data_IF_207925670804
#
_entry.id   IF_207925670804
#
_cell.length_a   1.000
_cell.length_b   1.000
_cell.length_c   1.000
_cell.angle_alpha   90.00
_cell.angle_beta   90.00
_cell.angle_gamma   90.00
#
_symmetry.space_group_name_H-M   'P 1'
#
loop_
_entity.id
_entity.type
_entity.pdbx_description
1 polymer ?
#
# COMPACT_ATOMS: atom_id res chain seq x y z
N UNK A 1 -27.37 1.87 -73.38
CA UNK A 1 -26.62 1.45 -72.99
C UNK A 1 -26.22 2.26 -71.63
N UNK A 2 -27.02 1.98 -70.36
CA UNK A 2 -27.17 2.54 -68.94
C UNK A 2 -27.17 2.06 -68.08
N UNK A 3 -26.31 2.33 -67.52
CA UNK A 3 -25.81 1.74 -65.84
C UNK A 3 -26.71 1.90 -65.10
N UNK A 4 -27.12 0.42 -64.13
CA UNK A 4 -28.27 -0.05 -62.96
C UNK A 4 -28.06 0.41 -61.79
N UNK A 5 -29.17 1.38 -61.16
CA UNK A 5 -28.61 1.91 -59.61
C UNK A 5 -28.87 -0.05 -58.64
N UNK A 6 -28.32 0.03 -58.17
CA UNK A 6 -28.62 -0.95 -56.97
C UNK A 6 -29.65 -0.14 -55.72
N UNK A 7 -30.95 -0.87 -55.26
CA UNK A 7 -31.98 -0.24 -54.61
C UNK A 7 -31.77 0.12 -53.38
N UNK A 8 -32.90 0.94 -52.66
CA UNK A 8 -32.78 1.52 -51.17
C UNK A 8 -33.38 -0.12 -50.22
N UNK A 9 -32.93 0.62 -48.57
CA UNK A 9 -33.86 -0.33 -48.08
C UNK A 9 -33.61 0.63 -46.47
N UNK A 10 -34.47 1.88 -46.04
CA UNK A 10 -35.19 1.86 -45.17
C UNK A 10 -34.67 2.63 -43.75
N UNK A 11 -34.38 3.81 -43.56
CA UNK A 11 -33.93 4.47 -42.55
C UNK A 11 -35.20 4.16 -41.47
N UNK A 12 -34.58 3.79 -40.21
CA UNK A 12 -35.67 4.06 -38.78
C UNK A 12 -34.51 5.03 -37.76
N UNK A 13 -34.62 6.30 -37.71
CA UNK A 13 -34.03 6.87 -36.48
C UNK A 13 -35.21 6.11 -35.32
N UNK A 14 -34.62 5.73 -34.13
CA UNK A 14 -35.62 5.78 -32.54
C UNK A 14 -34.65 6.36 -31.28
N UNK A 15 -34.92 7.70 -31.17
CA UNK A 15 -35.60 8.11 -30.04
C UNK A 15 -34.98 7.16 -28.68
N UNK A 16 -34.18 8.31 -28.01
CA UNK A 16 -34.04 8.10 -26.87
C UNK A 16 -34.91 8.22 -25.97
N UNK A 17 -35.48 7.41 -24.93
CA UNK A 17 -36.10 7.15 -23.73
C UNK A 17 -35.15 7.88 -22.20
N UNK A 18 -35.13 9.34 -21.69
CA UNK A 18 -35.33 9.74 -20.68
C UNK A 18 -36.35 9.26 -19.60
N UNK A 19 -35.37 8.69 -18.72
CA UNK A 19 -36.62 8.47 -17.26
C UNK A 19 -35.13 7.90 -16.24
N UNK A 20 -35.10 8.22 -15.29
CA UNK A 20 -34.11 7.72 -14.38
C UNK A 20 -34.55 6.21 -13.55
N UNK A 21 -33.65 5.49 -13.42
CA UNK A 21 -33.46 3.85 -12.45
C UNK A 21 -32.71 3.98 -11.79
N UNK A 22 -33.39 3.98 -10.28
CA UNK A 22 -33.08 3.78 -9.11
C UNK A 22 -31.74 2.52 -8.82
N UNK A 23 -30.95 3.37 -7.84
CA UNK A 23 -29.81 2.96 -7.39
C UNK A 23 -29.71 1.19 -7.25
N UNK A 24 -28.87 0.23 -8.06
CA UNK A 24 -28.74 -1.56 -7.50
C UNK A 24 -28.31 -1.22 -6.06
N UNK A 25 -29.17 -2.32 -5.50
CA UNK A 25 -29.09 -2.76 -4.58
C UNK A 25 -27.63 -4.01 -4.50
N UNK A 26 -27.45 -4.07 -3.33
CA UNK A 26 -26.05 -4.85 -3.21
C UNK A 26 -26.65 -6.46 -3.47
N UNK A 27 -26.11 -7.10 -4.36
CA UNK A 27 -26.12 -8.87 -4.00
C UNK A 27 -24.83 -9.08 -3.43
N UNK A 28 -24.94 -9.67 -2.30
CA UNK A 28 -24.03 -10.47 -1.57
C UNK A 28 -24.08 -12.13 -2.51
N UNK A 29 -23.03 -12.60 -2.42
CA UNK A 29 -23.05 -13.71 -2.72
C UNK A 29 -23.11 -14.44 -1.29
N UNK A 30 -23.76 -15.49 -1.62
CA UNK A 30 -24.48 -16.33 -0.19
C UNK A 30 -23.53 -17.58 -0.53
N UNK A 31 -22.24 -17.30 0.52
CA UNK A 31 -21.68 -18.67 0.79
C UNK A 31 -22.36 -20.02 1.22
N UNK A 32 -22.03 -21.15 0.76
CA UNK A 32 -22.56 -22.33 1.03
C UNK A 32 -20.99 -23.22 1.71
N UNK A 33 -21.71 -23.87 2.74
CA UNK A 33 -20.65 -24.57 3.98
C UNK A 33 -20.02 -25.40 2.75
N UNK A 34 -18.69 -25.05 3.24
CA UNK A 34 -17.87 -26.43 2.50
C UNK A 34 -17.40 -27.49 3.88
N UNK A 35 -17.98 -28.65 3.58
CA UNK A 35 -17.37 -29.87 4.10
C UNK A 35 -16.54 -30.22 4.44
N UNK A 36 -15.93 -29.61 5.83
CA UNK A 36 -14.65 -30.30 6.18
C UNK A 36 -13.52 -31.54 6.51
N UNK A 37 -12.63 -31.98 5.28
CA UNK A 37 -12.20 -33.56 5.48
C UNK A 37 -11.67 -33.55 6.67
N UNK A 38 -11.15 -34.23 7.06
CA UNK A 38 -10.59 -34.97 8.39
C UNK A 38 -8.85 -34.60 7.70
N UNK A 39 -8.73 -34.04 8.76
CA UNK A 39 -6.51 -33.96 9.06
C UNK A 39 -5.84 -35.43 8.65
N UNK A 40 -4.47 -35.11 8.05
CA UNK A 40 -3.85 -36.34 7.69
C UNK A 40 -2.64 -36.15 8.78
N UNK A 41 -2.25 -37.08 9.51
CA UNK A 41 -1.17 -37.08 10.58
C UNK A 41 -0.19 -36.77 9.92
N UNK A 42 0.86 -36.45 11.49
CA UNK A 42 2.31 -35.55 10.97
C UNK A 42 3.14 -36.35 10.59
N UNK A 43 3.66 -35.65 9.61
CA UNK A 43 5.33 -36.63 9.71
C UNK A 43 6.35 -36.34 10.12
N UNK A 44 6.90 -37.18 10.24
CA UNK A 44 8.63 -37.39 11.31
C UNK A 44 9.04 -36.27 11.03
N UNK A 45 10.03 -35.78 12.09
CA UNK A 45 11.19 -34.50 11.62
C UNK A 45 12.53 -35.04 11.41
N UNK A 46 12.81 -34.54 10.33
CA UNK A 46 15.05 -34.52 10.05
C UNK A 46 15.68 -34.89 11.36
N UNK A 47 16.59 -35.23 11.02
CA UNK A 47 17.69 -35.59 12.07
C UNK A 47 18.10 -34.19 12.30
N UNK A 48 18.30 -33.61 13.43
CA UNK A 48 19.06 -32.35 14.02
C UNK A 48 20.51 -33.03 14.19
N UNK A 49 21.38 -32.57 13.40
CA UNK A 49 23.01 -32.50 13.27
C UNK A 49 23.42 -31.75 14.44
N UNK A 50 23.61 -31.87 15.90
CA UNK A 50 24.15 -31.23 16.54
C UNK A 50 25.96 -31.61 16.30
N UNK A 51 26.81 -30.18 16.16
CA UNK A 51 27.58 -29.97 16.11
C UNK A 51 28.50 -30.27 17.15
N UNK A 52 29.65 -31.29 17.00
CA UNK A 52 30.11 -32.09 18.10
C UNK A 52 30.98 -30.71 18.71
N UNK A 53 31.50 -29.71 18.64
CA UNK A 53 32.27 -29.18 19.35
C UNK A 53 32.13 -27.27 19.45
N UNK A 54 32.09 -26.60 20.09
CA UNK A 54 32.25 -25.13 19.70
C UNK A 54 33.11 -24.31 18.63
N UNK A 55 34.12 -25.10 18.44
CA UNK A 55 35.22 -24.68 17.64
C UNK A 55 34.63 -24.70 15.80
N UNK A 56 33.86 -25.82 16.04
CA UNK A 56 33.06 -26.37 14.39
C UNK A 56 31.91 -25.34 14.58
N UNK A 57 31.34 -25.22 15.14
CA UNK A 57 30.17 -24.00 15.16
C UNK A 57 30.89 -22.52 15.16
N UNK A 58 31.67 -22.28 16.16
CA UNK A 58 32.68 -21.25 15.58
C UNK A 58 33.12 -21.06 14.25
N UNK A 59 33.78 -21.68 13.41
CA UNK A 59 34.01 -22.25 11.89
C UNK A 59 33.08 -21.85 11.24
N UNK A 60 31.73 -22.73 11.41
CA UNK A 60 30.69 -22.60 10.48
C UNK A 60 30.26 -20.94 10.38
N UNK A 61 30.15 -20.28 11.86
CA UNK A 61 29.59 -19.03 11.63
C UNK A 61 30.80 -18.51 11.00
N UNK A 62 32.14 -18.60 11.06
CA UNK A 62 32.91 -17.59 10.45
C UNK A 62 32.58 -18.01 8.72
N UNK A 63 32.89 -18.75 8.20
CA UNK A 63 32.34 -19.44 6.96
C UNK A 63 31.05 -18.90 6.58
N UNK A 64 29.75 -18.80 7.42
CA UNK A 64 28.50 -18.38 7.07
C UNK A 64 28.98 -16.65 7.00
N UNK A 65 29.69 -16.02 7.14
CA UNK A 65 30.20 -14.48 7.82
C UNK A 65 30.77 -14.18 6.44
N UNK A 66 31.51 -14.85 5.78
CA UNK A 66 32.80 -14.43 4.61
C UNK A 66 31.87 -14.56 3.09
N UNK A 67 31.69 -13.15 2.71
CA UNK A 67 31.01 -13.72 0.78
C UNK A 67 29.60 -13.51 1.19
N UNK A 68 28.58 -12.38 1.24
CA UNK A 68 27.01 -12.38 1.19
C UNK A 68 26.90 -11.11 1.27
N UNK A 69 26.84 -10.18 -0.77
CA UNK A 69 25.93 -9.81 -0.72
C UNK A 69 24.60 -10.09 0.01
N UNK A 70 23.54 -9.24 0.26
CA UNK A 70 22.63 -10.09 1.16
C UNK A 70 21.79 -10.28 0.07
N UNK A 71 21.09 -11.75 0.25
CA UNK A 71 20.08 -12.69 -0.99
C UNK A 71 19.01 -11.43 -0.72
N UNK A 72 18.98 -11.07 -1.70
CA UNK A 72 17.50 -10.10 -2.35
C UNK A 72 16.46 -10.71 -2.44
N UNK A 73 15.09 -10.37 -1.81
CA UNK A 73 14.01 -11.27 -2.04
C UNK A 73 13.57 -10.92 -3.11
N UNK A 74 13.43 -11.39 -4.59
CA UNK A 74 12.46 -11.41 -5.43
C UNK A 74 10.89 -12.34 -5.51
N UNK A 75 10.31 -11.41 -5.53
CA UNK A 75 8.81 -11.91 -5.79
C UNK A 75 8.16 -12.56 -7.62
N UNK A 76 7.61 -13.37 -7.53
CA UNK A 76 7.01 -14.18 -8.67
C UNK A 76 6.05 -13.04 -9.11
N UNK A 77 6.14 -12.84 -10.40
CA UNK A 77 5.44 -12.34 -11.23
C UNK A 77 5.03 -12.77 -12.27
N UNK A 78 3.93 -12.84 -12.45
CA UNK A 78 2.95 -13.83 -12.98
C UNK A 78 2.80 -12.92 -14.89
N UNK A 79 3.44 -11.88 -14.75
CA UNK A 79 3.90 -11.71 -16.09
C UNK A 79 4.69 -9.60 -15.68
N UNK A 80 5.72 -9.32 -16.25
CA UNK A 80 5.99 -7.94 -16.07
C UNK A 80 4.96 -6.69 -16.49
N UNK A 81 4.65 -6.40 -15.51
CA UNK A 81 3.90 -5.09 -15.80
C UNK A 81 4.96 -3.73 -15.73
N UNK A 82 4.51 -2.60 -16.47
CA UNK A 82 5.06 -1.47 -16.83
C UNK A 82 4.57 -1.25 -15.40
N UNK A 83 5.89 -0.51 -15.03
CA UNK A 83 5.36 0.66 -13.95
C UNK A 83 3.93 1.59 -13.82
N UNK A 84 3.70 2.26 -12.81
CA UNK A 84 3.13 3.55 -12.92
C UNK A 84 3.45 4.13 -13.47
N UNK A 85 4.52 4.68 -13.03
CA UNK A 85 5.65 5.85 -13.59
C UNK A 85 6.65 5.50 -13.74
N UNK A 86 7.71 5.78 -14.54
CA UNK A 86 9.02 5.77 -15.25
C UNK A 86 10.29 5.62 -14.22
N UNK A 87 9.79 6.70 -13.36
CA UNK A 87 10.95 7.01 -11.99
C UNK A 87 11.51 5.75 -11.23
N UNK A 88 10.41 4.58 -11.27
CA UNK A 88 10.52 3.66 -10.32
C UNK A 88 11.64 2.83 -11.05
N UNK A 89 12.03 2.71 -12.26
CA UNK A 89 12.94 2.16 -12.43
C UNK A 89 14.79 2.49 -12.01
N UNK A 90 14.35 4.06 -11.52
CA UNK A 90 15.59 4.81 -10.87
C UNK A 90 15.69 4.26 -9.43
N UNK A 91 14.82 3.43 -8.87
CA UNK A 91 14.61 2.92 -7.58
C UNK A 91 15.86 2.72 -6.87
N UNK A 92 16.88 2.94 -6.09
CA UNK A 92 17.39 2.14 -4.65
C UNK A 92 17.09 2.26 -3.70
N UNK A 93 15.95 0.85 -3.69
CA UNK A 93 15.16 0.50 -2.08
C UNK A 93 16.07 0.62 -1.14
N UNK A 94 17.68 -0.24 -1.13
CA UNK A 94 18.36 0.03 -0.04
C UNK A 94 18.94 1.27 0.79
N UNK A 95 18.71 1.99 0.17
CA UNK A 95 18.51 3.24 0.91
C UNK A 95 17.68 3.72 2.14
N UNK A 96 16.50 3.01 1.97
CA UNK A 96 15.02 3.57 2.13
C UNK A 96 14.86 2.25 3.83
N UNK A 97 15.31 1.38 3.45
CA UNK A 97 14.60 0.03 3.98
C UNK A 97 16.58 -0.77 4.09
N UNK A 98 16.36 -1.77 5.31
CA UNK A 98 17.14 -2.62 5.56
C UNK A 98 16.49 -3.93 5.41
N UNK A 99 15.51 -4.07 5.17
CA UNK A 99 14.86 -5.44 4.61
C UNK A 99 15.21 -5.83 3.16
N UNK A 100 15.46 -7.16 2.78
CA UNK A 100 16.53 -7.55 1.91
C UNK A 100 15.27 -7.87 0.48
N UNK A 101 15.26 -6.60 0.11
CA UNK A 101 14.07 -6.66 -1.15
C UNK A 101 14.63 -6.24 -2.47
N UNK A 102 14.27 -6.68 -3.63
CA UNK A 102 15.09 -6.27 -4.63
C UNK A 102 14.73 -5.05 -5.26
N UNK A 103 15.33 -4.36 -5.71
CA UNK A 103 15.18 -2.93 -6.57
C UNK A 103 13.63 -3.35 -7.28
N UNK A 104 13.53 -4.12 -8.13
CA UNK A 104 12.31 -5.03 -8.97
C UNK A 104 11.20 -4.92 -8.21
N UNK A 105 10.99 -5.63 -7.05
CA UNK A 105 10.35 -6.31 -6.20
C UNK A 105 9.45 -4.96 -5.36
N UNK A 106 10.20 -4.23 -5.04
CA UNK A 106 10.06 -2.84 -4.51
C UNK A 106 9.38 -1.91 -5.24
N UNK A 107 9.94 -1.66 -6.27
CA UNK A 107 9.05 -0.71 -7.86
C UNK A 107 7.81 -1.55 -7.56
N UNK A 108 8.08 -2.73 -7.91
CA UNK A 108 6.70 -3.31 -8.43
C UNK A 108 5.36 -2.92 -7.10
N UNK A 109 5.61 -2.52 -5.79
CA UNK A 109 4.88 -2.69 -4.78
C UNK A 109 4.55 -1.77 -4.55
N UNK A 110 5.80 -0.63 -4.88
CA UNK A 110 5.24 0.81 -4.87
C UNK A 110 4.43 0.92 -5.87
N UNK A 111 4.46 0.63 -7.25
CA UNK A 111 3.34 0.82 -7.89
C UNK A 111 2.40 0.19 -7.87
N UNK A 112 2.01 -1.01 -7.49
CA UNK A 112 0.75 -1.48 -7.06
C UNK A 112 0.46 -0.36 -6.06
N UNK A 113 0.78 -0.21 -4.99
CA UNK A 113 -0.11 0.94 -3.30
C UNK A 113 -0.02 2.08 -4.26
N UNK A 114 0.19 3.15 -5.10
CA UNK A 114 0.00 4.17 -5.91
C UNK A 114 -0.75 3.79 -6.94
N UNK A 115 -1.45 2.31 -7.25
CA UNK A 115 -2.62 2.55 -8.78
C UNK A 115 -3.60 1.79 -7.49
N UNK A 116 -3.76 1.58 -6.53
CA UNK A 116 -4.37 0.92 -5.33
C UNK A 116 -4.62 1.94 -4.48
N UNK A 117 -4.25 1.57 -3.21
CA UNK A 117 -4.69 2.59 -1.97
C UNK A 117 -4.54 3.73 -2.23
N UNK A 118 -3.39 4.08 -2.65
CA UNK A 118 -3.24 5.94 -2.62
C UNK A 118 -4.21 6.26 -3.79
N UNK A 119 -4.48 5.69 -4.67
CA UNK A 119 -5.44 6.10 -5.90
C UNK A 119 -6.64 5.83 -4.70
N UNK A 120 -7.26 5.19 -4.12
CA UNK A 120 -8.24 5.24 -3.53
C UNK A 120 -8.66 6.55 -2.17
N UNK A 121 -7.60 6.44 -1.56
CA UNK A 121 -7.41 7.33 -0.21
C UNK A 121 -7.04 8.44 -0.85
N UNK A 122 -5.98 8.86 -1.18
CA UNK A 122 -4.78 10.04 -1.23
C UNK A 122 -3.92 10.08 -0.32
N UNK A 123 -3.19 9.22 0.15
CA UNK A 123 -2.31 9.63 1.33
C UNK A 123 -1.03 10.07 0.89
N UNK A 124 -0.97 10.23 0.02
CA UNK A 124 0.57 11.33 -0.80
C UNK A 124 0.22 11.75 -2.09
N UNK A 125 1.28 12.71 -2.27
CA UNK A 125 1.42 13.17 -3.69
C UNK A 125 1.93 12.41 -4.26
N UNK A 126 1.66 11.68 -5.37
CA UNK A 126 2.06 10.62 -6.27
C UNK A 126 3.86 11.49 -6.63
N UNK A 127 3.55 12.79 -7.49
CA UNK A 127 4.98 13.38 -8.24
C UNK A 127 5.61 13.53 -7.29
N UNK A 128 5.18 14.64 -6.02
CA UNK A 128 6.48 14.48 -4.69
C UNK A 128 6.93 13.34 -3.99
N UNK A 129 6.41 12.65 -3.78
CA UNK A 129 6.87 11.46 -3.05
C UNK A 129 7.71 10.49 -4.03
N UNK A 130 7.24 10.37 -5.06
CA UNK A 130 8.29 9.78 -6.49
C UNK A 130 9.92 10.42 -6.50
N UNK A 131 10.00 11.73 -6.79
CA UNK A 131 10.45 12.38 -7.18
C UNK A 131 11.72 12.53 -5.58
N UNK A 132 11.46 12.81 -4.77
CA UNK A 132 12.08 12.30 -3.16
C UNK A 132 12.68 11.29 -3.07
N UNK A 133 11.98 9.53 -3.58
CA UNK A 133 12.01 8.38 -3.46
C UNK A 133 13.19 8.29 -4.23
N UNK A 134 13.44 8.62 -5.63
CA UNK A 134 14.52 8.26 -6.41
C UNK A 134 16.02 9.19 -5.96
N UNK A 135 15.43 10.62 -5.47
CA UNK A 135 16.41 11.46 -5.16
C UNK A 135 17.00 11.56 -3.82
N UNK A 136 16.46 10.27 -3.27
CA UNK A 136 17.25 10.18 -1.85
C UNK A 136 16.75 11.17 -1.01
N UNK A 137 16.07 12.34 -1.35
CA UNK A 137 15.14 13.37 -0.57
C UNK A 137 14.48 13.01 0.38
N UNK A 138 14.85 13.36 2.12
CA UNK A 138 13.94 12.87 3.29
C UNK A 138 12.72 13.98 3.51
N UNK A 139 11.92 15.21 2.38
CA UNK A 139 11.33 15.68 2.71
C UNK A 139 9.66 15.53 2.36
N UNK A 140 9.37 14.50 1.19
CA UNK A 140 8.26 13.83 1.14
C UNK A 140 8.05 12.44 1.12
N UNK A 141 9.51 12.06 1.17
CA UNK A 141 9.72 10.62 1.48
C UNK A 141 10.45 10.28 3.12
N UNK A 142 10.38 9.02 3.62
CA UNK A 142 11.12 8.87 4.21
C UNK A 142 11.09 7.23 4.66
N UNK A 143 12.08 6.27 5.22
CA UNK A 143 12.33 5.61 5.81
C UNK A 143 10.78 4.61 6.08
N UNK A 144 10.03 5.38 7.00
CA UNK A 144 8.99 5.13 7.75
C UNK A 144 8.00 4.95 6.32
N UNK A 145 8.07 5.80 5.96
CA UNK A 145 7.18 6.02 4.89
C UNK A 145 7.33 4.89 3.72
N UNK A 146 8.43 4.91 2.90
CA UNK A 146 8.67 3.35 2.25
C UNK A 146 8.44 2.09 3.12
N UNK A 147 8.92 2.05 4.52
CA UNK A 147 8.56 0.36 5.06
C UNK A 147 7.19 0.14 5.15
N UNK A 148 6.02 0.87 5.29
CA UNK A 148 4.66 1.46 5.65
C UNK A 148 4.16 0.63 4.30
N UNK A 149 4.67 1.81 3.34
CA UNK A 149 4.02 1.40 1.78
C UNK A 149 4.13 -0.21 1.23
N UNK A 150 5.42 -0.76 1.67
CA UNK A 150 5.99 -1.88 1.50
C UNK A 150 5.11 -2.91 2.15
N UNK A 151 4.89 -3.15 3.19
CA UNK A 151 3.98 -3.42 3.98
C UNK A 151 2.54 -3.67 4.25
N UNK A 152 1.79 -2.75 3.41
CA UNK A 152 1.13 -2.41 3.40
C UNK A 152 0.79 -3.44 1.97
N UNK A 153 1.36 -3.03 0.91
CA UNK A 153 1.37 -3.42 -0.66
C UNK A 153 1.83 -5.07 -1.03
N UNK A 154 2.50 -5.95 0.45
CA UNK A 154 2.73 -7.11 0.04
C UNK A 154 1.09 -7.49 0.49
N UNK A 155 0.20 -7.51 1.25
CA UNK A 155 -1.02 -7.76 1.45
C UNK A 155 -1.64 -8.65 -0.30
N UNK A 156 -1.29 -7.61 -0.99
CA UNK A 156 -2.28 -7.63 -2.47
C UNK A 156 -1.02 -8.89 -2.77
N UNK A 157 -0.15 -9.73 -2.63
CA UNK A 157 0.73 -10.53 -3.02
C UNK A 157 0.71 -11.29 -2.15
N UNK A 158 0.31 -11.75 -0.94
CA UNK A 158 0.34 -12.61 0.43
C UNK A 158 -0.04 -14.09 -0.20
N UNK A 159 -1.30 -13.93 -0.85
CA UNK A 159 -2.19 -15.18 -1.04
C UNK A 159 -1.56 -15.95 -2.74
N UNK A 160 -0.60 -15.61 -3.29
CA UNK A 160 -0.07 -15.96 -4.73
C UNK A 160 1.64 -16.38 -3.99
N UNK A 161 2.65 -15.45 -2.94
CA UNK A 161 3.92 -15.75 -2.96
C UNK A 161 4.08 -15.76 -1.41
N UNK A 162 4.57 -17.06 -1.08
CA UNK A 162 4.83 -17.02 0.52
C UNK A 162 5.87 -15.87 0.94
N UNK A 163 6.86 -15.60 0.15
CA UNK A 163 7.82 -14.79 -0.12
C UNK A 163 7.70 -13.12 0.27
N UNK A 164 6.32 -12.99 -0.46
CA UNK A 164 5.28 -11.61 0.32
C UNK A 164 4.73 -11.68 1.61
N UNK A 165 4.59 -12.90 2.21
CA UNK A 165 4.47 -12.97 3.91
C UNK A 165 5.34 -12.54 4.35
N UNK A 166 6.11 -13.48 4.24
CA UNK A 166 7.61 -13.11 5.05
C UNK A 166 8.60 -12.03 4.51
N UNK A 167 8.16 -10.43 3.73
CA UNK A 167 8.33 -9.55 3.79
C UNK A 167 7.83 -8.89 4.39
N UNK A 168 6.42 -9.53 4.08
CA UNK A 168 5.35 -8.40 5.38
C UNK A 168 6.06 -8.11 6.45
N UNK A 169 6.22 -9.17 7.58
CA UNK A 169 6.46 -9.39 8.37
C UNK A 169 7.93 -8.89 8.50
N UNK A 170 8.80 -8.79 7.86
CA UNK A 170 10.43 -7.76 7.68
C UNK A 170 9.74 -6.74 7.76
N UNK A 171 8.91 -5.90 6.89
CA UNK A 171 8.39 -4.77 6.75
C UNK A 171 7.35 -3.78 8.10
N UNK A 172 6.91 -4.81 8.59
CA UNK A 172 6.03 -4.87 9.93
C UNK A 172 7.32 -4.39 11.46
N UNK A 173 8.12 -5.48 11.55
CA UNK A 173 8.90 -4.76 12.44
C UNK A 173 9.80 -3.71 12.12
N UNK A 174 10.23 -3.42 10.93
CA UNK A 174 11.03 -2.00 10.71
C UNK A 174 10.07 -1.17 10.57
N UNK A 175 8.62 -0.86 10.43
CA UNK A 175 8.09 0.29 10.51
C UNK A 175 7.67 0.38 12.14
N UNK A 176 7.23 -0.38 13.12
CA UNK A 176 6.95 -0.39 13.89
C UNK A 176 8.20 0.22 14.88
N UNK A 177 9.55 -0.07 14.26
CA UNK A 177 10.61 0.31 14.92
C UNK A 177 10.85 1.51 14.16
N UNK A 178 10.42 2.42 13.24
CA UNK A 178 10.58 3.53 12.52
C UNK A 178 9.59 4.15 13.61
N UNK A 179 8.69 3.83 12.95
CA UNK A 179 7.62 4.51 14.16
C UNK A 179 7.67 5.39 15.41
N UNK A 180 8.51 4.12 16.51
CA UNK A 180 8.94 4.62 17.82
C UNK A 180 9.86 5.48 17.58
N UNK A 181 11.10 5.76 16.64
CA UNK A 181 11.55 6.77 16.08
C UNK A 181 11.08 8.29 15.63
N UNK A 182 9.88 7.79 14.84
CA UNK A 182 9.18 9.10 14.12
C UNK A 182 7.96 9.95 14.92
N UNK A 183 7.34 9.02 15.56
CA UNK A 183 5.68 9.40 15.91
C UNK A 183 6.05 10.63 16.85
N UNK A 184 6.84 11.50 17.21
CA UNK A 184 7.32 12.60 17.72
C UNK A 184 7.71 13.37 17.09
N UNK A 185 7.84 13.63 15.87
CA UNK A 185 7.86 14.92 14.48
C UNK A 185 6.85 14.93 13.60
N UNK A 186 6.14 16.16 14.24
CA UNK A 186 5.18 16.07 13.36
C UNK A 186 5.90 16.86 11.95
N UNK A 187 5.02 16.05 11.21
CA UNK A 187 5.40 16.15 9.22
C UNK A 187 4.13 15.52 9.01
N UNK A 188 3.55 16.16 7.23
CA UNK A 188 2.72 15.38 6.80
C UNK A 188 3.62 14.12 6.25
N UNK A 189 4.61 13.69 5.79
CA UNK A 189 5.51 12.65 5.73
C UNK A 189 5.36 11.06 6.77
N UNK A 190 5.19 12.09 7.62
CA UNK A 190 5.20 10.66 9.06
C UNK A 190 3.86 11.23 9.49
N UNK A 191 2.74 11.44 9.52
CA UNK A 191 1.64 11.43 9.56
C UNK A 191 1.22 10.92 8.21
N UNK A 192 1.61 10.51 6.96
CA UNK A 192 0.85 9.62 5.89
C UNK A 192 1.05 8.30 5.97
N UNK A 193 2.76 7.94 6.71
CA UNK A 193 3.68 6.84 7.02
C UNK A 193 2.78 6.23 8.12
N UNK A 194 2.28 6.95 9.18
CA UNK A 194 1.55 6.27 10.27
C UNK A 194 0.04 5.56 9.93
N UNK A 195 -0.23 6.28 9.36
CA UNK A 195 -1.84 6.12 8.32
C UNK A 195 -1.83 4.84 7.21
N UNK A 196 -0.98 4.89 6.90
CA UNK A 196 -0.90 4.03 5.88
C UNK A 196 -0.06 2.63 6.67
N UNK A 197 0.92 3.22 7.72
CA UNK A 197 0.96 1.87 8.25
C UNK A 197 -0.15 1.22 9.34
N UNK A 198 -0.95 1.45 9.71
CA UNK A 198 -2.74 1.78 10.54
C UNK A 198 -3.32 0.83 9.32
N UNK A 199 -3.40 1.66 8.15
CA UNK A 199 -4.35 0.59 6.96
C UNK A 199 -3.55 -0.66 6.60
N UNK A 200 -2.15 -1.15 6.86
CA UNK A 200 -1.64 -2.46 6.22
C UNK A 200 -1.74 -2.86 7.98
N UNK A 201 -1.95 -2.29 9.10
CA UNK A 201 -2.31 -3.05 10.09
C UNK A 201 -3.18 -4.13 10.19
N UNK A 202 -4.45 -3.30 9.68
CA UNK A 202 -6.00 -3.97 9.31
C UNK A 202 -6.04 -5.02 8.39
N UNK A 203 -5.16 -4.70 7.32
CA UNK A 203 -5.00 -5.42 6.22
C UNK A 203 -4.58 -6.82 6.63
N UNK A 204 -3.63 -6.84 7.43
CA UNK A 204 -2.63 -8.01 7.88
C UNK A 204 -4.04 -8.65 9.15
N UNK A 205 -4.80 -7.65 9.65
CA UNK A 205 -5.34 -8.68 10.88
C UNK A 205 -4.65 -8.39 12.14
N UNK A 206 -3.69 -7.21 12.06
CA UNK A 206 -3.09 -6.21 13.74
C UNK A 206 -4.15 -5.42 13.85
N UNK A 207 -5.71 -5.32 14.61
CA UNK A 207 -6.44 -4.72 14.58
C UNK A 207 -6.09 -3.78 15.57
N UNK A 208 -5.84 -4.37 16.96
CA UNK A 208 -5.47 -3.57 18.01
C UNK A 208 -4.12 -1.96 17.47
N UNK A 209 -3.36 -2.76 17.27
CA UNK A 209 -2.09 -1.98 16.69
C UNK A 209 -2.47 -0.87 15.38
N UNK A 210 -3.59 -1.11 14.45
CA UNK A 210 -3.94 -0.45 13.73
C UNK A 210 -4.83 0.37 14.34
N UNK A 211 -5.69 0.57 14.79
CA UNK A 211 -6.66 0.96 16.26
C UNK A 211 -5.29 2.71 16.75
N UNK A 212 -4.52 1.56 17.54
CA UNK A 212 -3.83 2.57 18.16
C UNK A 212 -2.90 3.69 17.32
N UNK A 213 -2.48 3.47 16.36
CA UNK A 213 -1.88 4.06 15.09
C UNK A 213 -2.94 5.19 14.57
N UNK A 214 -4.20 4.66 14.00
CA UNK A 214 -4.87 5.40 13.90
C UNK A 214 -5.49 6.69 14.88
N UNK A 215 -5.81 6.50 16.19
CA UNK A 215 -5.59 7.56 17.08
C UNK A 215 -4.03 8.67 16.79
N UNK A 216 -2.95 7.96 17.09
CA UNK A 216 -1.59 8.51 17.05
C UNK A 216 -1.62 9.32 15.53
N UNK A 217 -2.03 8.99 14.70
CA UNK A 217 -2.18 9.65 13.89
C UNK A 217 -3.13 11.42 13.56
N UNK A 218 -4.43 10.65 14.15
CA UNK A 218 -5.55 11.78 14.46
C UNK A 218 -4.95 12.95 15.40
N UNK A 219 -3.97 12.34 16.38
CA UNK A 219 -3.03 13.47 17.39
C UNK A 219 -2.36 14.17 17.10
N UNK A 220 -1.56 13.42 15.88
CA UNK A 220 -0.48 14.47 14.68
C UNK A 220 -1.52 15.47 14.13
N UNK A 221 -2.38 14.88 13.22
CA UNK A 221 -3.03 15.66 12.77
C UNK A 221 -3.53 17.34 13.56
N UNK A 222 -4.12 17.07 14.28
CA UNK A 222 -4.49 18.11 15.14
C UNK A 222 -3.67 18.77 16.08
N UNK A 223 -2.24 18.70 16.23
CA UNK A 223 -1.27 19.14 16.67
C UNK A 223 -0.81 20.03 15.40
N UNK A 224 -0.85 19.24 14.48
CA UNK A 224 -0.60 20.53 13.09
C UNK A 224 -1.43 20.81 12.25
N UNK A 225 -2.65 21.58 13.32
CA UNK A 225 -3.75 22.09 12.79
C UNK A 225 -4.52 21.68 11.50
N UNK A 226 -4.17 20.51 10.90
CA UNK A 226 -5.36 19.89 9.92
C UNK A 226 -6.64 19.31 10.09
N UNK A 227 -7.59 19.49 11.18
CA UNK A 227 -8.49 18.99 11.68
C UNK A 227 -8.42 20.12 12.61
N UNK A 228 -9.62 20.98 12.69
CA UNK A 228 -10.13 21.99 13.62
C UNK A 228 -11.04 23.06 12.68
N UNK A 229 -11.15 22.84 11.38
CA UNK A 229 -11.64 24.11 10.71
C UNK A 229 -12.84 23.88 10.59
N UNK A 230 -14.31 24.73 11.19
CA UNK A 230 -15.49 24.47 10.96
C UNK A 230 -15.54 24.55 9.36
N UNK A 231 -16.10 23.56 8.82
CA UNK A 231 -16.56 23.54 7.58
C UNK A 231 -17.17 24.77 6.61
N UNK A 232 -17.71 25.18 7.43
CA UNK A 232 -18.55 26.77 7.25
C UNK A 232 -17.68 27.81 7.49
N UNK A 233 -16.47 28.17 7.84
CA UNK A 233 -15.22 29.32 8.00
C UNK A 233 -15.42 29.78 6.81
N UNK A 234 -14.90 30.48 6.21
CA UNK A 234 -13.99 31.45 4.88
C UNK A 234 -12.99 30.81 4.49
N UNK A 235 -11.96 30.46 5.94
CA UNK A 235 -10.77 29.74 5.76
C UNK A 235 -11.02 28.31 5.23
N UNK A 236 -11.75 27.46 6.03
CA UNK A 236 -11.99 26.01 5.05
C UNK A 236 -12.37 26.26 3.77
N UNK A 237 -13.32 27.50 3.33
CA UNK A 237 -13.67 27.76 1.87
C UNK A 237 -12.56 28.09 0.99
N UNK A 238 -11.63 28.44 1.19
CA UNK A 238 -10.92 28.93 1.37
C UNK A 238 -9.47 28.28 0.74
N UNK A 239 -9.34 27.01 1.68
CA UNK A 239 -8.23 25.75 1.30
C UNK A 239 -9.40 24.94 0.26
N UNK A 240 -10.23 24.67 0.48
CA UNK A 240 -10.68 23.77 -0.18
C UNK A 240 -11.11 24.56 -2.11
N UNK A 241 -11.25 25.77 -1.90
CA UNK A 241 -11.56 26.48 -3.00
C UNK A 241 -9.51 26.45 -3.89
N UNK A 242 -8.39 26.88 -2.93
CA UNK A 242 -7.03 26.06 -3.00
C UNK A 242 -7.37 24.77 -4.03
N UNK A 243 -7.72 23.89 -3.43
CA UNK A 243 -7.73 22.72 -3.90
C UNK A 243 -8.77 22.42 -4.61
N UNK A 244 -9.66 23.54 -5.27
CA UNK A 244 -10.09 23.10 -6.22
C UNK A 244 -9.87 23.83 -7.71
N UNK A 245 -8.91 24.74 -7.75
CA UNK A 245 -8.08 25.62 -8.45
C UNK A 245 -6.53 24.52 -9.06
N UNK A 246 -6.27 23.97 -7.73
CA UNK A 246 -5.28 23.06 -8.36
C UNK A 246 -5.80 21.59 -8.04
N UNK A 247 -5.86 20.62 -9.03
CA UNK A 247 -6.59 19.36 -9.33
C UNK A 247 -5.23 18.39 -8.76
N UNK A 248 -4.18 18.76 -7.82
CA UNK A 248 -3.66 17.82 -7.16
C UNK A 248 -4.01 17.64 -5.75
N UNK A 249 -4.36 15.92 -5.68
CA UNK A 249 -4.61 15.43 -4.02
C UNK A 249 -3.60 15.99 -3.12
N UNK A 250 -3.82 17.10 -2.46
CA UNK A 250 -3.24 17.34 -1.43
C UNK A 250 -3.02 16.58 -0.35
N UNK A 251 -1.60 15.93 0.03
CA UNK A 251 -1.84 14.53 1.61
C UNK A 251 -2.80 14.89 2.46
N UNK A 252 -2.89 16.19 2.82
CA UNK A 252 -3.98 16.15 3.71
C UNK A 252 -5.38 15.64 3.86
N UNK A 253 -5.71 15.81 2.56
CA UNK A 253 -7.11 15.25 1.85
C UNK A 253 -7.22 13.90 2.18
N UNK A 254 -6.48 13.04 1.97
CA UNK A 254 -6.75 11.60 1.88
C UNK A 254 -6.38 11.37 3.26
N UNK A 255 -5.44 11.74 4.27
CA UNK A 255 -5.48 11.83 5.40
C UNK A 255 -6.26 11.92 6.07
N UNK A 256 -7.35 12.63 5.53
CA UNK A 256 -8.42 13.65 6.70
C UNK A 256 -9.81 12.14 5.77
N UNK A 257 -9.74 11.98 5.07
CA UNK A 257 -10.50 10.71 4.28
C UNK A 257 -10.56 9.76 5.00
N UNK A 258 -9.09 9.24 4.90
CA UNK A 258 -9.30 7.72 5.84
C UNK A 258 -9.39 7.87 7.41
N UNK A 259 -8.91 8.99 7.62
CA UNK A 259 -9.78 9.39 9.51
C UNK A 259 -10.66 9.97 9.30
N UNK A 260 -11.60 9.89 8.34
CA UNK A 260 -13.43 10.21 8.68
C UNK A 260 -14.39 8.80 8.19
N UNK A 261 -13.58 7.93 7.50
CA UNK A 261 -14.43 6.59 7.12
C UNK A 261 -14.37 5.78 7.98
N UNK A 262 -12.88 5.32 8.47
CA UNK A 262 -12.89 4.67 10.32
C UNK A 262 -13.52 5.08 10.51
N UNK A 263 -13.64 6.37 10.97
CA UNK A 263 -14.98 6.65 12.03
C UNK A 263 -16.33 6.32 11.82
N UNK A 264 -16.68 6.33 11.13
CA UNK A 264 -17.94 5.80 10.68
C UNK A 264 -18.26 4.87 10.58
N UNK A 265 -17.46 4.15 10.53
CA UNK A 265 -17.17 2.17 10.31
C UNK A 265 -17.09 1.13 11.66
N UNK A 266 -16.94 2.60 12.82
CA UNK A 266 -16.30 1.91 14.45
C UNK A 266 -17.37 2.74 15.28
N UNK A 267 -18.54 3.34 14.94
CA UNK A 267 -19.87 3.97 15.91
C UNK A 267 -20.74 3.13 15.42
#
# INVERSE_FOLDING_TARGET
MARQRPPEWTTIRGILPTTPIASPAAVYPIVLPIHASPTPPPLPSPPINTPSSPRDAILGLLTLSQDGKPDLVLLNEARPKEHCDLRLNELSVSYWTRVPISNRSASMLISTFLETDNSAVGFIDKDLFLTDLVQHNPTFCSAFLVSSILYLACFAHAASDDRAATLAHSFFNDSERLYRAERLSDSLTTLAAINIFSLGCFSHGNDNLGQDLLLSGRQMGKRMDLYGLDPTSPEARGFQELSSRHPAPHPSWGTFNWLTDVHSSFT
#
